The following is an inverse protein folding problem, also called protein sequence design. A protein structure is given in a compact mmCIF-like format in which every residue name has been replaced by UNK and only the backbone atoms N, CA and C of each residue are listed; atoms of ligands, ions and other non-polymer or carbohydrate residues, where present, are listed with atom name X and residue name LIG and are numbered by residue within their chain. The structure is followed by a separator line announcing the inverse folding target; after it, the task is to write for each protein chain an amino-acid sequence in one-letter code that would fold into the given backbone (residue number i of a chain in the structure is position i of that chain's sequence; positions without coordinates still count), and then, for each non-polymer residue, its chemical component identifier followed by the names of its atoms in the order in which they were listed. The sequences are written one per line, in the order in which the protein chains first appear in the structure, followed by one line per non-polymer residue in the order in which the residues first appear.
data_IF_428198253666
#
_entry.id   IF_428198253666
#
_cell.length_a   1.000
_cell.length_b   1.000
_cell.length_c   1.000
_cell.angle_alpha   90.00
_cell.angle_beta   90.00
_cell.angle_gamma   90.00
#
_symmetry.space_group_name_H-M   'P 1'
#
loop_
_entity.id
_entity.type
_entity.pdbx_description
1 polymer ?
#
# COMPACT_ATOMS: atom_id res chain seq x y z
N UNK A 1 -7.85 -10.32 22.03
CA UNK A 1 -9.14 -9.95 20.75
C UNK A 1 -9.36 -11.31 19.91
N UNK A 2 -10.74 -11.86 19.62
CA UNK A 2 -10.92 -12.75 19.15
C UNK A 2 -10.72 -13.06 17.41
N UNK A 3 -9.89 -14.34 17.22
CA UNK A 3 -9.61 -14.39 16.26
C UNK A 3 -10.92 -14.31 14.91
N UNK A 4 -11.39 -14.49 15.21
CA UNK A 4 -12.96 -14.10 13.94
C UNK A 4 -13.07 -12.56 13.75
N UNK A 5 -12.64 -11.57 14.64
CA UNK A 5 -12.85 -10.32 14.48
C UNK A 5 -11.12 -10.14 13.86
N UNK A 6 -9.94 -10.14 14.09
CA UNK A 6 -8.84 -10.19 13.48
C UNK A 6 -8.89 -10.66 12.19
N UNK A 7 -9.69 -11.72 12.08
CA UNK A 7 -9.76 -12.36 10.55
C UNK A 7 -10.57 -11.57 9.50
N UNK A 8 -11.68 -11.16 9.53
CA UNK A 8 -12.52 -9.77 9.56
C UNK A 8 -11.63 -8.62 8.92
N UNK A 9 -11.22 -7.94 9.93
CA UNK A 9 -10.44 -6.85 10.39
C UNK A 9 -9.29 -7.08 8.68
N UNK A 10 -8.53 -8.06 8.82
CA UNK A 10 -7.20 -8.12 7.79
C UNK A 10 -8.44 -8.54 6.54
N UNK A 11 -9.39 -9.02 6.45
CA UNK A 11 -10.29 -8.90 5.03
C UNK A 11 -10.73 -7.85 4.76
N UNK A 12 -11.47 -6.92 5.35
CA UNK A 12 -11.75 -5.02 4.97
C UNK A 12 -10.02 -4.66 4.94
N UNK A 13 -9.03 -4.89 5.37
CA UNK A 13 -7.82 -4.43 4.78
C UNK A 13 -7.54 -4.59 3.36
N UNK A 14 -7.56 -6.15 3.27
CA UNK A 14 -7.59 -6.65 2.08
C UNK A 14 -7.90 -6.09 1.05
N UNK A 15 -9.46 -5.85 1.39
CA UNK A 15 -10.33 -4.96 0.40
C UNK A 15 -9.50 -3.58 -0.18
N UNK A 16 -9.34 -2.93 0.47
CA UNK A 16 -8.67 -1.49 0.38
C UNK A 16 -8.10 -1.69 -0.56
N UNK A 17 -7.02 -2.33 -0.69
CA UNK A 17 -6.13 -2.99 -1.42
C UNK A 17 -6.28 -3.62 -2.99
N UNK A 18 -7.11 -4.19 -2.58
CA UNK A 18 -7.54 -5.33 -4.17
C UNK A 18 -9.07 -4.60 -4.67
N UNK A 19 -9.64 -3.57 -4.31
CA UNK A 19 -10.76 -3.40 -4.64
C UNK A 19 -11.38 -1.69 -4.17
N UNK A 20 -10.12 -1.29 -3.40
CA UNK A 20 -10.93 0.19 -2.27
C UNK A 20 -10.12 1.23 -2.76
N UNK A 21 -9.63 2.26 -2.12
CA UNK A 21 -8.96 3.19 -2.45
C UNK A 21 -7.16 3.44 -2.50
N UNK A 22 -7.11 2.31 -2.32
CA UNK A 22 -5.53 1.90 -3.04
C UNK A 22 -5.43 0.81 -3.87
N UNK A 23 -6.56 0.48 -4.66
CA UNK A 23 -6.74 -0.52 -5.97
C UNK A 23 -5.61 0.26 -6.88
N UNK A 24 -5.68 1.53 -7.50
CA UNK A 24 -4.63 2.28 -8.66
C UNK A 24 -3.64 2.57 -7.71
N UNK A 25 -3.13 2.38 -6.87
CA UNK A 25 -1.65 2.59 -6.50
C UNK A 25 -0.82 1.31 -6.95
N UNK A 26 -1.91 0.15 -6.18
CA UNK A 26 -1.33 -1.73 -6.12
C UNK A 26 -1.14 -1.87 -7.60
N UNK A 27 -1.98 -1.61 -8.71
CA UNK A 27 -2.24 -2.17 -9.66
C UNK A 27 -1.83 -1.03 -11.19
N UNK A 28 -1.11 -1.99 -11.77
CA UNK A 28 -0.28 -1.47 -13.27
C UNK A 28 -1.37 -1.33 -14.16
N UNK A 29 -0.61 -0.61 -15.19
CA UNK A 29 -1.76 -0.19 -16.31
C UNK A 29 -2.70 -1.31 -17.14
N UNK A 30 -1.95 -2.80 -16.78
CA UNK A 30 -2.76 -4.44 -17.60
C UNK A 30 -3.50 -4.52 -16.40
N UNK A 31 -3.84 -3.82 -15.42
CA UNK A 31 -4.37 -4.63 -14.24
C UNK A 31 -3.94 -5.55 -13.37
N UNK A 32 -2.25 -6.05 -13.51
CA UNK A 32 -1.41 -6.79 -12.76
C UNK A 32 -1.30 -6.00 -11.54
N UNK A 33 -1.27 -6.77 -10.45
CA UNK A 33 -0.54 -6.40 -9.44
C UNK A 33 0.87 -5.73 -9.60
N UNK A 34 1.49 -4.87 -8.94
CA UNK A 34 3.17 -4.67 -8.70
C UNK A 34 3.41 -5.66 -7.63
N UNK A 35 2.57 -6.12 -6.57
CA UNK A 35 2.88 -7.17 -6.01
C UNK A 35 2.43 -8.62 -6.41
N UNK A 36 2.55 -9.24 -7.02
CA UNK A 36 1.94 -10.87 -7.84
C UNK A 36 2.21 -11.67 -6.61
N UNK A 37 0.87 -12.53 -6.30
CA UNK A 37 0.64 -13.64 -5.25
C UNK A 37 1.05 -13.15 -3.60
N UNK A 38 1.49 -11.80 -3.77
CA UNK A 38 1.33 -11.38 -2.36
C UNK A 38 0.48 -10.53 -1.85
N UNK A 39 -0.32 -11.13 -0.95
CA UNK A 39 -1.69 -10.60 -0.81
C UNK A 39 -0.93 -9.50 0.31
N UNK A 40 -1.24 -8.09 0.56
CA UNK A 40 -1.34 -6.68 0.99
C UNK A 40 -2.42 -6.66 1.96
N UNK A 41 -2.71 -6.77 3.02
CA UNK A 41 -3.77 -5.79 3.87
C UNK A 41 -3.32 -4.66 4.27
N UNK A 42 -4.11 -3.33 3.89
CA UNK A 42 -3.42 -2.21 4.36
C UNK A 42 -5.34 -1.00 4.72
N UNK A 43 -4.08 -0.14 5.10
CA UNK A 43 -5.41 1.07 5.49
C UNK A 43 -4.80 2.06 4.75
N UNK A 44 -6.20 3.37 4.24
CA UNK A 44 -5.74 4.86 3.55
C UNK A 44 -6.17 5.69 5.29
N UNK A 45 -5.43 6.65 4.96
CA UNK A 45 -6.20 7.58 5.67
C UNK A 45 -5.03 8.79 5.16
N UNK A 46 -6.38 10.28 6.02
CA UNK A 46 -5.66 11.89 5.47
C UNK A 46 -5.87 12.27 6.71
N UNK A 47 -4.97 13.24 7.13
CA UNK A 47 -4.55 14.19 8.51
C UNK A 47 -4.34 15.82 7.78
N UNK A 48 -5.37 16.31 8.63
CA UNK A 48 -5.25 17.46 8.38
C UNK A 48 -5.51 18.36 9.33
N UNK A 49 -4.46 18.38 10.28
CA UNK A 49 -4.90 19.18 11.68
C UNK A 49 -5.83 20.61 11.32
N UNK A 50 -5.34 21.67 10.82
CA UNK A 50 -5.99 22.57 10.63
C UNK A 50 -6.10 23.31 9.49
N UNK A 51 -6.94 24.01 8.74
CA UNK A 51 -7.36 24.49 7.71
C UNK A 51 -5.96 25.16 6.96
N UNK A 52 -4.64 25.50 7.57
CA UNK A 52 -3.57 26.19 7.40
C UNK A 52 -2.72 25.19 7.36
N UNK A 53 -2.77 23.97 7.81
CA UNK A 53 -1.21 22.76 8.09
C UNK A 53 -1.89 22.12 6.67
N UNK A 54 -0.22 21.53 5.83
CA UNK A 54 -0.34 20.65 4.32
C UNK A 54 -1.52 19.75 5.09
N UNK A 55 -1.58 18.95 3.93
CA UNK A 55 -2.53 17.66 4.06
C UNK A 55 -1.50 16.31 3.47
N UNK A 56 -1.33 15.67 5.02
CA UNK A 56 -0.99 14.56 5.23
C UNK A 56 -1.77 13.20 5.25
N UNK A 57 -1.15 12.43 3.97
CA UNK A 57 -1.99 10.94 3.34
C UNK A 57 -0.77 10.10 4.55
N UNK A 58 -1.87 8.89 4.49
CA UNK A 58 -0.89 8.16 5.36
C UNK A 58 -1.21 6.33 4.71
N UNK A 59 -0.44 5.34 5.47
CA UNK A 59 -0.52 4.13 4.58
C UNK A 59 -0.26 3.33 5.84
N UNK A 60 -1.11 2.38 6.26
CA UNK A 60 -0.50 1.52 6.98
C UNK A 60 -0.95 -0.18 7.25
N UNK A 61 0.04 -0.90 6.90
CA UNK A 61 -0.18 -2.36 6.13
C UNK A 61 0.56 -3.24 6.34
N UNK A 62 0.07 -4.87 5.92
CA UNK A 62 1.33 -5.73 6.34
C UNK A 62 0.65 -6.47 5.01
N UNK A 63 2.14 -7.70 4.59
CA UNK A 63 2.23 -8.75 3.80
C UNK A 63 3.13 -9.69 3.91
N UNK A 64 2.95 -10.55 3.41
CA UNK A 64 1.64 -11.96 3.27
C UNK A 64 0.48 -11.33 4.27
N UNK A 65 -0.52 -10.71 3.53
CA UNK A 65 -2.15 -10.80 4.53
C UNK A 65 -2.01 -11.92 5.71
N UNK A 66 -1.78 -13.36 5.08
CA UNK A 66 -1.83 -14.39 5.94
C UNK A 66 -1.23 -15.01 7.05
N UNK A 67 -0.22 -14.82 6.23
CA UNK A 67 1.28 -15.21 7.36
C UNK A 67 2.49 -14.01 6.99
N UNK A 68 1.92 -12.66 8.15
CA UNK A 68 2.99 -11.29 7.55
C UNK A 68 4.27 -11.88 8.30
N UNK A 69 5.25 -11.44 6.88
CA UNK A 69 6.63 -11.05 7.30
C UNK A 69 7.31 -9.69 7.61
N UNK A 70 6.41 -8.72 6.70
CA UNK A 70 6.65 -7.13 6.70
C UNK A 70 5.36 -6.35 7.36
N UNK A 71 5.57 -5.21 7.59
CA UNK A 71 4.67 -4.17 8.55
C UNK A 71 4.96 -3.30 7.73
N UNK A 72 4.36 -2.26 7.08
CA UNK A 72 4.48 -0.81 6.41
C UNK A 72 3.79 0.01 7.02
N UNK A 73 4.31 1.40 7.19
CA UNK A 73 3.53 2.52 7.94
C UNK A 73 4.24 3.51 7.49
N UNK A 74 3.51 4.27 6.46
CA UNK A 74 4.19 5.37 5.50
C UNK A 74 3.22 7.00 6.22
N UNK A 75 3.84 7.85 6.32
CA UNK A 75 3.06 9.18 6.54
C UNK A 75 3.93 10.37 5.74
N UNK A 76 2.81 10.54 4.48
CA UNK A 76 3.31 11.43 3.59
C UNK A 76 2.89 12.96 3.88
N UNK A 77 3.75 14.12 4.16
CA UNK A 77 2.90 15.44 4.08
C UNK A 77 3.59 15.96 2.55
N UNK A 78 2.38 16.37 1.76
CA UNK A 78 2.70 16.85 0.98
C UNK A 78 2.26 18.52 0.98
N UNK A 79 3.28 19.70 0.78
CA UNK A 79 2.90 20.95 0.71
C UNK A 79 1.33 20.82 -0.90
N UNK A 80 1.47 22.58 -1.21
CA UNK A 80 0.46 22.46 -2.10
C UNK A 80 0.41 21.86 -3.25
N UNK A 81 1.47 21.17 -3.74
CA UNK A 81 1.81 20.02 -4.81
C UNK A 81 1.74 19.16 -4.27
N UNK A 82 0.62 17.76 -5.36
CA UNK A 82 0.58 16.18 -4.63
C UNK A 82 1.26 15.48 -5.43
N UNK A 83 3.01 15.10 -5.49
CA UNK A 83 3.92 14.47 -6.48
C UNK A 83 3.47 13.39 -6.06
N UNK A 84 3.53 12.19 -4.77
CA UNK A 84 2.86 11.20 -4.25
C UNK A 84 1.86 11.24 -3.32
N UNK A 85 1.21 9.73 -3.07
CA UNK A 85 0.74 9.16 -1.86
C UNK A 85 1.56 8.39 -0.99
N UNK A 86 0.69 8.10 -0.11
CA UNK A 86 1.62 7.34 1.25
C UNK A 86 1.77 6.28 0.76
N UNK A 87 0.68 5.95 0.17
CA UNK A 87 0.02 4.51 -0.50
C UNK A 87 1.20 4.23 -1.76
N UNK A 88 1.45 4.91 -2.30
CA UNK A 88 2.37 5.02 -3.24
C UNK A 88 3.73 4.20 -3.29
N UNK A 89 4.15 5.25 -1.99
CA UNK A 89 5.68 4.68 -1.48
C UNK A 89 5.38 3.55 -0.50
N UNK A 90 4.44 3.47 0.10
CA UNK A 90 4.31 2.05 0.64
C UNK A 90 4.17 0.79 -0.45
N UNK A 91 3.97 1.03 -1.66
CA UNK A 91 3.91 -0.29 -2.34
C UNK A 91 5.49 -0.35 -2.85
N UNK A 92 6.27 0.90 -3.11
CA UNK A 92 7.33 0.88 -3.79
C UNK A 92 8.53 0.13 -2.65
N UNK A 93 8.41 0.98 -1.26
CA UNK A 93 9.09 0.03 -0.02
C UNK A 93 8.62 -1.66 -0.19
N UNK A 94 7.35 -1.94 -0.27
CA UNK A 94 6.39 -3.48 -0.60
C UNK A 94 7.38 -4.01 -1.38
N UNK A 95 7.58 -3.60 -2.93
CA UNK A 95 8.26 -3.88 -3.79
C UNK A 95 9.41 -4.37 -3.77
N UNK A 96 10.55 -3.30 -3.27
CA UNK A 96 12.04 -3.25 -2.74
C UNK A 96 12.20 -4.75 -2.21
N UNK A 97 11.25 -4.87 -0.86
CA UNK A 97 11.72 -5.85 0.37
C UNK A 97 11.13 -7.39 -0.40
N UNK A 98 10.29 -7.40 -1.50
CA UNK A 98 10.07 -8.40 -2.26
C UNK A 98 10.75 -8.35 -3.67
N UNK A 99 11.37 -8.03 -4.14
CA UNK A 99 11.96 -8.17 -5.30
C UNK A 99 12.71 -9.03 -5.74
N UNK A 100 12.85 -10.35 -5.18
CA UNK A 100 13.36 -11.39 -5.45
C UNK A 100 11.81 -12.10 -6.05
N UNK A 101 11.13 -11.93 -5.25
CA UNK A 101 9.28 -12.61 -5.88
C UNK A 101 9.07 -12.38 -7.21
N UNK A 102 8.90 -13.73 -7.96
CA UNK A 102 8.37 -13.68 -9.42
C UNK A 102 7.80 -12.96 -9.69
N UNK A 103 7.83 -12.12 -10.73
CA UNK A 103 6.33 -10.78 -11.27
C UNK A 103 6.32 -9.22 -10.15
N UNK A 104 7.42 -9.18 -9.26
CA UNK A 104 7.46 -8.03 -8.72
C UNK A 104 8.74 -7.47 -9.33
N UNK A 105 8.43 -6.19 -9.76
CA UNK A 105 9.55 -5.17 -10.43
C UNK A 105 9.98 -4.12 -9.38
N UNK A 106 11.52 -3.89 -9.34
CA UNK A 106 12.08 -2.59 -8.94
C UNK A 106 11.18 -1.33 -9.40
N UNK A 107 11.09 -0.86 -8.27
CA UNK A 107 9.82 0.80 -8.39
C UNK A 107 10.79 1.53 -9.36
N UNK A 108 12.27 1.44 -9.05
CA UNK A 108 13.31 2.52 -9.89
C UNK A 108 14.03 1.84 -10.39
N UNK A 109 13.51 0.64 -11.55
CA UNK A 109 14.32 0.36 -13.20
C UNK A 109 13.39 0.63 -13.74
N UNK A 110 13.45 0.93 -14.88
CA UNK A 110 12.48 0.87 -15.89
C UNK A 110 11.77 -0.76 -16.43
N UNK A 111 10.59 -0.65 -16.31
CA UNK A 111 9.51 -1.66 -16.80
C UNK A 111 10.39 -2.15 -17.96
N UNK A 112 10.74 -3.15 -18.31
CA UNK A 112 11.07 -4.19 -18.88
C UNK A 112 9.99 -4.63 -20.12
N UNK A 113 9.61 -3.78 -21.35
CA UNK A 113 8.31 -4.32 -22.56
C UNK A 113 8.91 -5.33 -22.89
#
# INVERSE_FOLDING_TARGET
FKSSTARQLRKMMELTVSGGTSLEAFSRKDGISYLPNIRVAGKTGTLKPTRKSPTTSWFVGFAPSRSPHVVVSVLLMNDDVWYYKANEVARDALRLYYEKQPGVTNPFEPEHD
#
